data_IF_222910956575
#
_entry.id   IF_222910956575
#
_cell.length_a   1.000
_cell.length_b   1.000
_cell.length_c   1.000
_cell.angle_alpha   90.00
_cell.angle_beta   90.00
_cell.angle_gamma   90.00
#
_symmetry.space_group_name_H-M   'P 1'
#
loop_
_entity.id
_entity.type
_entity.pdbx_description
1 polymer ?
#
# COMPACT_ATOMS: atom_id res chain seq x y z
N UNK A 1 -0.60 10.30 -2.83
CA UNK A 1 -2.39 9.77 -3.56
C UNK A 1 -1.93 8.48 -4.21
N UNK A 2 -2.68 7.27 -2.79
CA UNK A 2 -2.30 5.50 -3.36
C UNK A 2 -3.02 5.24 -3.88
N UNK A 3 -3.91 5.31 -3.81
CA UNK A 3 -5.39 4.58 -4.45
C UNK A 3 -5.56 4.53 -5.78
N UNK A 4 -5.63 3.67 -6.22
CA UNK A 4 -6.39 3.85 -7.83
C UNK A 4 -7.70 3.16 -7.75
N UNK A 5 -8.05 3.80 -9.27
CA UNK A 5 -9.51 3.24 -9.47
C UNK A 5 -10.25 1.25 -9.23
N UNK A 6 -9.53 0.47 -8.95
CA UNK A 6 -9.14 -0.86 -8.96
C UNK A 6 -9.78 -1.30 -7.83
N UNK A 7 -9.42 -0.61 -6.66
CA UNK A 7 -9.80 -0.49 -5.24
C UNK A 7 -11.33 -1.05 -4.94
N UNK A 8 -12.16 -1.48 -3.85
CA UNK A 8 -13.57 -1.55 -3.93
C UNK A 8 -13.68 -0.02 -2.57
N UNK A 9 -14.30 0.73 -2.80
CA UNK A 9 -14.83 2.03 -2.79
C UNK A 9 -14.92 1.98 -1.20
N UNK A 10 -15.84 0.87 -0.86
CA UNK A 10 -16.28 0.73 1.07
C UNK A 10 -15.19 0.50 1.47
N UNK A 11 -14.43 -0.40 1.22
CA UNK A 11 -13.11 -1.10 1.78
C UNK A 11 -12.24 0.04 2.23
N UNK A 12 -11.61 1.03 0.97
CA UNK A 12 -10.86 1.98 0.80
C UNK A 12 -11.12 2.64 2.31
N UNK A 13 -12.28 3.56 1.90
CA UNK A 13 -12.87 4.31 2.51
C UNK A 13 -12.51 4.21 3.55
N UNK A 14 -13.56 3.38 4.38
CA UNK A 14 -13.55 2.59 5.90
C UNK A 14 -12.25 2.05 6.20
N UNK A 15 -10.96 2.04 5.14
CA UNK A 15 -9.50 2.07 6.12
C UNK A 15 -8.62 3.40 6.26
N UNK A 16 -9.19 4.13 4.90
CA UNK A 16 -8.59 5.86 5.17
C UNK A 16 -9.19 5.90 6.99
N UNK A 17 -10.42 5.81 6.92
CA UNK A 17 -10.91 6.41 8.27
C UNK A 17 -10.51 5.42 9.52
N UNK A 18 -10.22 5.09 9.67
CA UNK A 18 -9.46 3.75 10.49
C UNK A 18 -7.93 4.39 10.31
N UNK A 19 -7.37 4.74 9.57
CA UNK A 19 -6.20 5.45 9.66
C UNK A 19 -5.68 6.60 9.76
N UNK A 20 -6.88 7.60 9.54
CA UNK A 20 -7.07 9.15 10.22
C UNK A 20 -7.20 8.83 11.88
N UNK A 21 -8.39 7.81 12.26
CA UNK A 21 -8.52 7.94 13.88
C UNK A 21 -7.39 7.46 14.41
N UNK A 22 -6.36 6.47 13.97
CA UNK A 22 -5.12 6.26 14.60
C UNK A 22 -4.28 7.26 14.80
N UNK A 23 -4.21 7.88 13.95
CA UNK A 23 -3.53 9.13 13.91
C UNK A 23 -3.95 10.12 14.89
N UNK A 24 -4.78 10.50 15.09
CA UNK A 24 -6.18 11.28 16.24
C UNK A 24 -5.48 10.80 17.41
N UNK A 25 -5.60 9.04 17.61
CA UNK A 25 -5.33 9.03 18.71
C UNK A 25 -3.95 8.29 19.17
N UNK A 26 -2.82 9.01 18.38
CA UNK A 26 -1.54 8.83 18.63
C UNK A 26 -1.27 9.49 20.16
N UNK A 27 -0.38 8.72 20.44
CA UNK A 27 0.21 9.27 21.79
C UNK A 27 1.29 10.49 21.56
N UNK A 28 2.15 10.56 20.51
CA UNK A 28 3.29 11.26 19.46
C UNK A 28 2.92 11.91 18.07
N UNK A 29 2.19 12.30 18.22
CA UNK A 29 1.14 12.91 16.69
C UNK A 29 2.58 13.68 16.29
N UNK A 30 3.01 14.48 16.80
CA UNK A 30 3.80 15.38 16.61
C UNK A 30 5.58 15.37 15.90
N UNK A 31 6.12 14.22 16.68
CA UNK A 31 7.45 13.05 16.62
C UNK A 31 7.18 12.49 15.21
N UNK A 32 5.78 11.83 14.87
CA UNK A 32 5.53 11.23 13.35
C UNK A 32 5.92 12.00 12.51
N UNK A 33 5.17 13.36 12.58
CA UNK A 33 4.44 14.39 11.53
C UNK A 33 6.69 14.84 11.36
N UNK A 34 7.24 15.11 12.84
CA UNK A 34 8.47 15.62 11.89
C UNK A 34 9.84 14.18 11.04
N UNK A 35 9.54 12.69 11.52
CA UNK A 35 9.94 11.91 10.62
C UNK A 35 8.89 11.65 8.92
N UNK A 36 8.09 12.22 9.02
CA UNK A 36 7.42 11.93 7.95
C UNK A 36 7.14 12.88 6.97
N UNK A 37 7.41 14.36 7.32
CA UNK A 37 6.94 15.82 6.58
C UNK A 37 7.96 15.66 5.75
N UNK A 38 7.29 16.31 4.38
CA UNK A 38 8.67 16.25 3.09
C UNK A 38 8.14 17.99 2.82
N UNK A 39 9.17 18.71 2.86
CA UNK A 39 8.45 19.94 2.51
C UNK A 39 9.44 20.37 0.84
N UNK A 40 10.22 19.55 0.68
CA UNK A 40 11.53 19.11 -0.42
C UNK A 40 11.22 18.44 -1.44
N UNK A 41 11.80 18.33 -2.65
CA UNK A 41 11.85 17.49 -3.84
C UNK A 41 12.55 16.01 -3.51
N UNK A 42 12.19 15.04 -2.84
CA UNK A 42 12.53 14.04 -2.49
C UNK A 42 13.43 13.02 -3.34
N UNK A 43 12.65 13.22 -4.98
CA UNK A 43 13.86 12.81 -5.98
C UNK A 43 14.85 13.01 -6.25
N UNK A 44 15.22 14.56 -5.91
CA UNK A 44 16.20 15.14 -5.97
C UNK A 44 17.68 14.81 -5.25
N UNK A 45 18.39 14.23 -6.37
CA UNK A 45 20.09 13.81 -5.81
C UNK A 45 20.48 14.31 -4.37
N UNK A 46 20.35 15.51 -4.47
CA UNK A 46 20.52 16.12 -3.18
C UNK A 46 19.45 15.91 -1.60
N UNK A 47 19.17 15.17 -1.97
CA UNK A 47 17.40 14.78 -0.86
C UNK A 47 17.44 12.96 -0.73
N UNK A 48 18.67 12.43 -1.55
CA UNK A 48 18.95 10.93 -1.11
C UNK A 48 18.29 10.53 0.14
N UNK A 49 19.17 10.87 0.95
CA UNK A 49 19.08 10.52 2.61
C UNK A 49 17.96 10.63 3.34
N UNK A 50 17.42 11.73 2.74
CA UNK A 50 15.70 12.04 3.58
C UNK A 50 14.51 10.85 2.75
N UNK A 51 14.97 10.62 1.49
CA UNK A 51 14.14 9.53 0.87
C UNK A 51 14.68 8.26 1.35
N UNK A 52 15.64 7.84 2.16
CA UNK A 52 16.40 6.73 2.44
C UNK A 52 15.44 6.23 3.92
N UNK A 53 14.82 7.52 4.87
CA UNK A 53 14.45 7.53 5.79
C UNK A 53 12.87 6.89 5.90
N UNK A 54 12.37 7.63 4.62
CA UNK A 54 11.36 7.52 4.63
C UNK A 54 10.47 6.09 4.39
N UNK A 55 9.67 5.59 5.05
CA UNK A 55 8.83 4.19 4.52
C UNK A 55 8.42 4.02 3.45
N UNK A 56 9.22 2.91 2.74
CA UNK A 56 8.31 2.77 1.22
C UNK A 56 7.18 2.06 1.56
N UNK A 57 5.91 2.08 0.16
CA UNK A 57 4.94 0.88 0.13
C UNK A 57 4.97 0.18 -0.55
N UNK A 58 4.16 -1.11 0.05
CA UNK A 58 4.43 -2.44 -0.65
C UNK A 58 5.03 -2.46 -2.04
N UNK A 59 5.66 -2.52 -2.63
CA UNK A 59 6.04 -2.89 -4.27
C UNK A 59 5.14 -3.99 -5.08
N UNK A 60 4.16 -4.46 -4.20
CA UNK A 60 3.31 -5.81 -4.89
C UNK A 60 2.18 -6.05 -4.32
N UNK A 61 1.07 -6.93 -4.37
CA UNK A 61 -0.30 -7.50 -3.62
C UNK A 61 0.06 -8.35 -2.55
N UNK A 62 1.08 -9.17 -2.76
CA UNK A 62 1.65 -9.86 -1.79
C UNK A 62 1.82 -8.85 -0.57
N UNK A 63 2.94 -8.38 -0.75
CA UNK A 63 3.57 -7.37 0.21
C UNK A 63 2.43 -6.52 1.00
N UNK A 64 1.47 -6.10 -0.11
CA UNK A 64 0.11 -5.68 0.78
C UNK A 64 -0.44 -6.33 1.59
N UNK A 65 -0.46 -7.65 1.35
CA UNK A 65 -1.41 -8.64 1.93
C UNK A 65 -0.28 -9.31 3.17
N UNK A 66 0.71 -8.91 3.42
CA UNK A 66 1.82 -9.04 4.43
C UNK A 66 1.35 -7.96 5.45
N UNK A 67 1.64 -7.08 5.12
CA UNK A 67 1.36 -5.37 5.54
C UNK A 67 -0.33 -5.54 6.22
N UNK A 68 -1.19 -5.55 5.45
CA UNK A 68 -2.64 -5.77 5.82
C UNK A 68 -2.92 -7.01 6.93
N UNK A 69 -2.30 -8.33 7.12
CA UNK A 69 -2.00 -9.06 7.96
C UNK A 69 -1.49 -8.52 9.73
N UNK A 70 0.16 -8.06 9.13
CA UNK A 70 0.71 -6.93 9.98
C UNK A 70 0.14 -6.12 11.01
N UNK A 71 -0.87 -5.47 10.25
CA UNK A 71 -1.47 -4.01 10.67
C UNK A 71 -3.07 -4.77 11.41
N UNK A 72 -3.45 -6.01 11.12
CA UNK A 72 -4.92 -6.37 11.58
C UNK A 72 -5.38 -5.82 12.74
N UNK A 73 -4.67 -6.05 14.17
CA UNK A 73 -5.40 -5.13 15.19
C UNK A 73 -5.86 -3.64 14.98
N UNK A 74 -5.15 -2.85 14.22
CA UNK A 74 -5.41 -1.62 13.74
C UNK A 74 -6.59 -1.24 12.85
N UNK A 75 -7.22 -2.34 12.12
CA UNK A 75 -8.35 -2.60 11.27
C UNK A 75 -9.34 -2.72 11.95
N UNK A 76 -8.81 -4.09 12.88
CA UNK A 76 -10.02 -4.71 13.55
C UNK A 76 -10.29 -4.37 14.90
N UNK A 77 -10.14 -2.84 15.39
CA UNK A 77 -10.03 -1.73 16.31
C UNK A 77 -11.14 -1.42 16.06
N UNK A 78 -12.16 -1.18 17.59
CA UNK A 78 -13.80 -0.85 17.63
C UNK A 78 -14.78 -1.73 16.55
N UNK A 79 -14.39 -3.03 16.18
CA UNK A 79 -15.00 -3.43 15.00
C UNK A 79 -15.18 -3.12 14.01
N UNK A 80 -14.61 -2.66 13.26
CA UNK A 80 -15.05 -2.18 12.00
C UNK A 80 -14.76 -2.61 10.99
N UNK A 81 -13.29 -3.67 11.17
CA UNK A 81 -13.13 -4.88 10.51
C UNK A 81 -13.33 -5.93 11.46
N UNK A 82 -13.82 -7.20 10.68
CA UNK A 82 -13.58 -8.51 11.15
C UNK A 82 -12.46 -9.01 10.67
N UNK A 83 -12.08 -10.16 11.50
CA UNK A 83 -10.78 -10.70 11.07
C UNK A 83 -11.29 -11.91 9.86
N UNK A 84 -11.97 -12.05 9.22
CA UNK A 84 -12.39 -12.80 8.22
C UNK A 84 -12.39 -12.07 7.15
N UNK A 85 -12.74 -10.44 7.16
CA UNK A 85 -13.07 -9.45 6.11
C UNK A 85 -11.30 -9.49 5.89
N UNK A 86 -10.71 -9.14 6.87
CA UNK A 86 -9.23 -9.42 7.03
C UNK A 86 -8.37 -10.43 5.85
N UNK A 87 -8.71 -11.55 6.38
CA UNK A 87 -8.16 -12.71 5.82
C UNK A 87 -8.61 -12.88 4.65
N UNK A 88 -9.93 -12.71 3.98
CA UNK A 88 -10.43 -12.87 2.57
C UNK A 88 -9.77 -11.55 1.95
N UNK A 89 -9.60 -10.38 2.22
CA UNK A 89 -9.01 -9.41 1.31
C UNK A 89 -7.43 -9.50 1.43
N UNK A 90 -6.84 -9.98 2.17
CA UNK A 90 -5.58 -10.37 2.18
C UNK A 90 -4.73 -12.00 1.33
N UNK A 91 -5.90 -13.24 1.34
CA UNK A 91 -6.19 -14.14 0.48
C UNK A 91 -6.35 -13.52 -1.03
N UNK A 92 -7.55 -12.30 -1.44
CA UNK A 92 -7.39 -12.06 -3.06
C UNK A 92 -5.67 -11.71 -3.29
N UNK A 93 -5.50 -10.56 -2.38
CA UNK A 93 -4.20 -9.73 -2.68
C UNK A 93 -2.88 -10.80 -3.00
N UNK A 94 -2.68 -11.88 -2.09
CA UNK A 94 -1.95 -12.95 -2.02
C UNK A 94 -1.99 -13.74 -3.87
N UNK A 95 -3.15 -14.11 -4.28
CA UNK A 95 -3.56 -14.73 -5.34
C UNK A 95 -3.07 -14.12 -6.83
N UNK A 96 -2.71 -12.62 -6.94
CA UNK A 96 -1.91 -12.39 -7.49
C UNK A 96 -0.30 -12.68 -7.95
N UNK A 97 0.21 -13.77 -7.03
CA UNK A 97 1.25 -14.11 -7.04
C UNK A 97 2.78 -13.23 -7.85
N UNK A 98 2.57 -11.33 -7.29
CA UNK A 98 2.99 -10.58 -8.01
C UNK A 98 4.08 -10.22 -7.51
N UNK A 99 4.69 -11.16 -6.50
CA UNK A 99 6.23 -10.83 -5.54
C UNK A 99 7.37 -11.03 -6.53
N UNK A 100 8.35 -9.42 -6.77
CA UNK A 100 9.07 -9.51 -7.64
C UNK A 100 9.19 -9.61 -8.78
N UNK A 101 7.97 -9.69 -9.53
CA UNK A 101 7.02 -9.49 -11.04
C UNK A 101 8.09 -8.54 -11.43
N UNK A 102 7.78 -7.47 -11.44
CA UNK A 102 8.77 -6.74 -12.45
C UNK A 102 10.00 -6.76 -12.70
N UNK A 103 11.33 -7.56 -11.53
CA UNK A 103 12.36 -8.43 -11.59
C UNK A 103 12.20 -9.44 -12.78
N UNK A 104 11.40 -10.21 -12.46
CA UNK A 104 11.22 -11.04 -13.37
C UNK A 104 11.09 -11.23 -15.09
N UNK A 105 10.08 -10.50 -15.26
CA UNK A 105 9.85 -9.98 -16.78
C UNK A 105 10.11 -8.83 -16.95
N UNK A 106 11.04 -7.58 -16.79
CA UNK A 106 11.37 -6.30 -17.18
C UNK A 106 12.36 -6.52 -18.50
N UNK A 107 13.34 -7.60 -18.31
CA UNK A 107 13.58 -7.90 -19.96
C UNK A 107 13.02 -8.89 -20.65
N UNK A 108 11.37 -8.92 -20.84
CA UNK A 108 11.05 -9.41 -21.70
C UNK A 108 9.37 -9.12 -22.39
N UNK A 109 9.70 -8.65 -23.31
CA UNK A 109 8.41 -7.52 -23.90
C UNK A 109 7.42 -8.58 -23.98
N UNK A 110 7.62 -9.76 -24.59
CA UNK A 110 6.36 -10.43 -25.18
C UNK A 110 5.16 -10.53 -23.35
N UNK A 111 6.23 -10.95 -22.30
CA UNK A 111 4.97 -11.09 -20.60
C UNK A 111 5.05 -9.82 -20.13
N UNK A 112 5.57 -8.33 -20.77
CA UNK A 112 5.18 -7.21 -20.36
C UNK A 112 4.12 -6.86 -21.13
N UNK A 113 3.57 -7.32 -22.60
CA UNK A 113 2.62 -6.95 -23.64
C UNK A 113 1.43 -7.68 -22.88
N UNK A 114 1.76 -9.09 -22.54
CA UNK A 114 0.54 -10.01 -22.35
C UNK A 114 0.01 -9.21 -20.66
N UNK A 115 0.54 -8.89 -19.76
CA UNK A 115 -0.05 -8.01 -18.96
C UNK A 115 -0.34 -7.12 -18.99
N UNK A 116 -0.13 -6.00 -20.42
CA UNK A 116 -0.64 -4.98 -20.59
C UNK A 116 -1.78 -5.32 -20.99
N UNK A 117 -2.35 -6.07 -22.07
CA UNK A 117 -3.01 -6.78 -22.81
C UNK A 117 -4.33 -7.10 -21.38
N UNK A 118 -3.92 -7.79 -20.41
CA UNK A 118 -4.85 -8.25 -19.68
C UNK A 118 -5.11 -7.31 -18.43
N UNK A 119 -4.40 -6.45 -18.13
CA UNK A 119 -4.79 -5.59 -16.89
C UNK A 119 -5.28 -4.05 -17.52
N UNK A 120 -4.28 -3.45 -18.48
CA UNK A 120 -4.39 -1.87 -18.78
C UNK A 120 -5.92 -2.11 -19.56
N UNK A 121 -6.87 -1.88 -19.04
CA UNK A 121 -7.75 -1.59 -19.70
C UNK A 121 -8.61 -0.23 -19.85
N UNK A 122 -7.56 1.18 -19.45
CA UNK A 122 -7.97 2.54 -19.71
C UNK A 122 -6.49 2.81 -20.56
N UNK A 123 -7.18 3.37 -21.50
CA UNK A 123 -6.57 4.10 -22.45
C UNK A 123 -6.93 5.16 -23.45
#
# INVERSE_FOLDING_TARGET
>A
RSPDGSADIYLLLAGLTVAARRGFEMKNPLKTTEQTYVDINIFDKDHKDKLARLKKLPASCVESAEQLIRQRDIYTQHHVFTDEVIDFQAGLLKKYDDKGLIARIQNNEEEIMELVNRFFYCG
#
